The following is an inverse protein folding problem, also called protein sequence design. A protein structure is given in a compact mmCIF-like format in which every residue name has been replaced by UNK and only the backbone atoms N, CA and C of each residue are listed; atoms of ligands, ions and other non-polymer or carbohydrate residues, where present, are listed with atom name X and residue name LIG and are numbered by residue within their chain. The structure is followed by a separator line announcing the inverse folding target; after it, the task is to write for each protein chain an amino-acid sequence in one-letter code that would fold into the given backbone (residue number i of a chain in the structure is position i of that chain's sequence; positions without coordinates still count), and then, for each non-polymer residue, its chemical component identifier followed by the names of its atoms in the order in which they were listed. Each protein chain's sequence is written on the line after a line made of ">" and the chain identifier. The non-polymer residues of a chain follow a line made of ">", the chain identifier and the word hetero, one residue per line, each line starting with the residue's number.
data_IF_283787250058
#
_entry.id   IF_283787250058
#
_cell.length_a   1.000
_cell.length_b   1.000
_cell.length_c   1.000
_cell.angle_alpha   90.00
_cell.angle_beta   90.00
_cell.angle_gamma   90.00
#
_symmetry.space_group_name_H-M   'P 1'
#
loop_
_entity.id
_entity.type
_entity.pdbx_description
1 polymer ?
#
# COMPACT_ATOMS: atom_id res chain seq x y z
N UNK A 1 -22.43 -1.02 5.35
CA UNK A 1 -23.08 -0.16 4.56
C UNK A 1 -21.75 -0.56 3.35
N UNK A 2 -22.00 0.06 2.46
CA UNK A 2 -20.84 -0.15 1.26
C UNK A 2 -19.76 0.72 0.46
N UNK A 3 -18.96 -0.07 0.04
CA UNK A 3 -17.82 0.77 -0.12
C UNK A 3 -17.61 2.53 -0.26
N UNK A 4 -18.49 3.02 -1.17
CA UNK A 4 -19.16 4.38 -1.30
C UNK A 4 -19.69 4.90 -0.31
N UNK A 5 -20.24 4.48 0.45
CA UNK A 5 -20.54 5.00 1.42
C UNK A 5 -19.64 5.27 2.57
N UNK A 6 -18.97 3.86 3.07
CA UNK A 6 -18.01 4.59 3.67
C UNK A 6 -16.90 5.13 2.96
N UNK A 7 -16.66 5.68 2.37
CA UNK A 7 -15.60 6.74 1.33
C UNK A 7 -16.34 7.96 1.55
N UNK A 8 -18.08 8.33 1.23
CA UNK A 8 -18.50 9.65 1.18
C UNK A 8 -18.03 10.21 2.68
N UNK A 9 -18.53 9.58 3.87
CA UNK A 9 -18.64 9.33 5.14
C UNK A 9 -16.77 10.21 5.64
N UNK A 10 -16.24 9.45 4.96
CA UNK A 10 -14.22 9.66 4.93
C UNK A 10 -14.21 11.40 4.63
N UNK A 11 -14.80 11.39 3.03
CA UNK A 11 -14.50 12.57 2.40
C UNK A 11 -15.33 13.57 3.18
N UNK A 12 -16.50 14.10 4.10
CA UNK A 12 -17.36 14.59 5.07
C UNK A 12 -15.89 14.86 5.84
N UNK A 13 -15.82 14.10 6.58
CA UNK A 13 -14.90 14.01 8.04
C UNK A 13 -13.10 14.44 7.89
N UNK A 14 -13.00 14.24 6.49
CA UNK A 14 -11.51 14.92 6.16
C UNK A 14 -11.21 15.61 5.17
N UNK A 15 -12.64 16.10 4.48
CA UNK A 15 -12.60 16.61 3.32
C UNK A 15 -12.41 16.06 2.28
N UNK A 16 -12.21 16.65 0.66
CA UNK A 16 -11.68 15.81 -0.64
C UNK A 16 -12.92 15.93 -1.12
N UNK A 17 -12.81 15.48 -2.69
CA UNK A 17 -13.74 15.84 -3.64
C UNK A 17 -14.16 14.15 -3.66
N UNK A 18 -15.39 13.80 -3.26
CA UNK A 18 -15.93 12.10 -3.64
C UNK A 18 -16.75 12.53 -4.98
N UNK A 19 -16.27 11.66 -5.74
CA UNK A 19 -16.66 11.01 -7.11
C UNK A 19 -17.13 9.73 -6.63
N UNK A 20 -18.47 9.49 -6.49
CA UNK A 20 -19.23 7.92 -6.38
C UNK A 20 -20.84 8.55 -6.50
N UNK A 21 -21.42 7.35 -6.28
CA UNK A 21 -22.97 6.46 -6.28
C UNK A 21 -23.32 5.99 -5.39
N UNK A 22 -24.32 6.58 -4.38
CA UNK A 22 -24.90 5.96 -3.26
C UNK A 22 -25.46 5.06 -3.68
N UNK A 23 -26.35 4.64 -4.89
CA UNK A 23 -26.70 3.01 -5.16
C UNK A 23 -25.64 2.10 -5.47
N UNK A 24 -24.52 2.33 -5.46
CA UNK A 24 -23.45 1.42 -5.83
C UNK A 24 -23.21 1.67 -7.28
N UNK A 25 -22.46 0.61 -7.90
CA UNK A 25 -22.43 0.22 -9.53
C UNK A 25 -21.09 0.67 -10.15
N UNK A 26 -20.56 1.74 -9.81
CA UNK A 26 -19.02 2.25 -9.82
C UNK A 26 -18.20 2.43 -8.80
N UNK A 27 -17.02 1.98 -8.91
CA UNK A 27 -16.13 2.03 -7.55
C UNK A 27 -16.09 3.73 -7.28
N UNK A 28 -16.36 3.88 -6.39
CA UNK A 28 -16.42 5.60 -5.74
C UNK A 28 -14.52 6.35 -5.76
N UNK A 29 -14.49 7.01 -6.16
CA UNK A 29 -13.03 7.78 -6.20
C UNK A 29 -13.06 8.87 -5.28
N UNK A 30 -11.87 9.00 -4.39
CA UNK A 30 -12.16 10.58 -3.63
C UNK A 30 -10.24 11.18 -3.61
N UNK A 31 -10.41 12.14 -4.23
CA UNK A 31 -9.55 12.90 -4.36
C UNK A 31 -8.92 14.11 -3.02
N UNK A 32 -8.05 13.76 -2.53
CA UNK A 32 -7.37 14.72 -0.74
C UNK A 32 -6.54 15.28 -1.47
N UNK A 33 -6.84 16.80 -0.91
CA UNK A 33 -5.77 17.47 -0.91
C UNK A 33 -4.61 17.36 -0.03
N UNK A 34 -3.29 17.49 -0.51
CA UNK A 34 -1.97 17.27 0.33
C UNK A 34 -1.08 18.00 -0.36
N UNK A 35 -0.19 18.70 0.67
CA UNK A 35 0.88 19.60 0.42
C UNK A 35 1.78 19.71 -0.82
N UNK A 36 2.20 18.20 -0.99
CA UNK A 36 3.00 17.70 -1.69
C UNK A 36 2.35 17.68 -3.81
N UNK A 37 0.89 18.04 -3.62
CA UNK A 37 0.42 17.24 -4.90
C UNK A 37 -1.03 16.20 -4.48
N UNK A 38 -2.20 16.36 -5.14
CA UNK A 38 -3.31 15.63 -4.73
C UNK A 38 -3.41 14.46 -4.84
N UNK A 39 -3.75 13.87 -3.93
CA UNK A 39 -3.73 12.15 -3.62
C UNK A 39 -4.95 11.64 -4.08
N UNK A 40 -5.47 10.13 -4.39
CA UNK A 40 -7.03 9.84 -4.79
C UNK A 40 -7.13 8.24 -4.04
N UNK A 41 -7.95 8.41 -3.30
CA UNK A 41 -8.21 7.10 -2.84
C UNK A 41 -9.13 6.41 -3.62
N UNK A 42 -8.92 4.98 -3.89
CA UNK A 42 -10.02 4.25 -4.45
C UNK A 42 -10.05 2.42 -4.40
N UNK A 43 -10.64 1.51 -4.84
CA UNK A 43 -10.28 0.35 -5.02
C UNK A 43 -9.76 0.14 -6.03
N UNK A 44 -9.48 -1.08 -6.01
CA UNK A 44 -8.73 -2.05 -7.13
C UNK A 44 -9.09 -3.16 -6.98
N UNK A 45 -9.16 -4.25 -8.30
CA UNK A 45 -9.52 -5.59 -7.97
C UNK A 45 -7.98 -6.15 -8.37
N UNK A 46 -7.95 -6.83 -7.42
CA UNK A 46 -6.13 -7.55 -7.37
C UNK A 46 -6.16 -9.20 -7.89
N UNK A 47 -7.12 -9.89 -7.63
CA UNK A 47 -7.94 -11.13 -8.57
C UNK A 47 -9.39 -11.14 -8.57
N UNK A 48 -9.00 -11.89 -9.63
CA UNK A 48 -10.68 -12.45 -10.07
C UNK A 48 -10.59 -13.63 -10.10
N UNK A 49 -11.36 -14.84 -9.09
CA UNK A 49 -11.36 -16.16 -9.15
C UNK A 49 -12.62 -16.73 -9.04
N UNK A 50 -12.94 -18.38 -8.87
CA UNK A 50 -14.49 -18.76 -9.28
C UNK A 50 -15.04 -18.80 -7.74
N UNK A 51 -14.30 -17.97 -6.48
CA UNK A 51 -14.99 -17.10 -5.19
C UNK A 51 -15.29 -15.70 -5.47
N UNK A 52 -15.62 -15.22 -6.30
CA UNK A 52 -15.15 -13.73 -6.33
C UNK A 52 -14.04 -13.22 -6.34
N UNK A 53 -14.53 -11.41 -6.29
CA UNK A 53 -13.17 -10.91 -6.76
C UNK A 53 -12.15 -10.16 -5.31
N UNK A 54 -11.13 -10.39 -5.13
CA UNK A 54 -10.16 -9.93 -4.25
C UNK A 54 -9.70 -8.43 -4.09
N UNK A 55 -10.45 -7.41 -3.60
CA UNK A 55 -9.95 -6.05 -3.61
C UNK A 55 -9.10 -5.49 -2.73
N UNK A 56 -8.46 -4.49 -2.86
CA UNK A 56 -7.78 -3.45 -2.20
C UNK A 56 -8.37 -2.04 -2.11
N UNK A 57 -8.21 -1.67 -1.06
CA UNK A 57 -8.28 -0.21 -0.72
C UNK A 57 -7.12 0.65 -1.66
N UNK A 58 -6.85 1.67 -2.00
CA UNK A 58 -5.33 1.92 -2.84
C UNK A 58 -5.68 3.93 -1.99
N UNK A 59 -4.53 4.37 -1.44
CA UNK A 59 -3.98 5.15 -1.32
C UNK A 59 -2.71 5.75 -2.36
N UNK A 60 -2.97 6.33 -3.76
CA UNK A 60 -1.77 7.14 -4.59
C UNK A 60 -1.81 8.17 -4.91
N UNK A 61 -0.32 8.65 -4.95
CA UNK A 61 0.18 9.57 -5.10
C UNK A 61 0.95 10.08 -6.11
N UNK A 62 1.56 10.95 -6.92
CA UNK A 62 2.09 10.39 -7.77
C UNK A 62 3.66 11.65 -7.60
N UNK A 63 4.51 11.03 -8.03
CA UNK A 63 6.21 11.60 -7.93
C UNK A 63 7.07 11.55 -9.61
N UNK A 64 7.92 12.38 -9.39
CA UNK A 64 8.82 12.33 -10.28
C UNK A 64 10.23 12.26 -10.02
N UNK A 65 10.40 10.99 -10.27
CA UNK A 65 12.12 10.44 -10.08
C UNK A 65 12.98 10.77 -11.43
N UNK A 66 14.13 10.62 -11.36
CA UNK A 66 15.65 10.69 -12.14
C UNK A 66 15.60 9.78 -13.06
N UNK A 67 14.95 8.50 -12.94
CA UNK A 67 14.41 7.68 -13.88
C UNK A 67 13.60 6.38 -13.67
N UNK A 68 13.10 4.63 -14.12
CA UNK A 68 12.53 4.77 -13.85
C UNK A 68 12.54 3.18 -12.82
N UNK A 69 12.20 3.24 -11.78
CA UNK A 69 12.12 2.74 -10.79
C UNK A 69 10.66 1.60 -10.37
N UNK A 70 10.95 0.54 -10.07
CA UNK A 70 9.82 -0.60 -9.65
C UNK A 70 10.08 -0.73 -7.93
N UNK A 71 9.56 -0.87 -6.74
CA UNK A 71 9.55 -1.13 -5.85
C UNK A 71 8.56 -1.61 -5.56
N UNK A 72 8.39 -2.91 -4.73
CA UNK A 72 7.08 -3.42 -3.83
C UNK A 72 7.82 -3.88 -2.36
N UNK A 73 6.83 -3.83 -1.73
CA UNK A 73 7.26 -4.09 -0.63
C UNK A 73 5.99 -4.87 0.03
N UNK A 74 5.60 -5.71 0.40
CA UNK A 74 3.93 -6.28 1.25
C UNK A 74 4.25 -7.65 1.65
N UNK A 75 3.46 -7.87 2.35
CA UNK A 75 3.65 -8.66 3.67
C UNK A 75 4.16 -10.85 2.90
N UNK A 76 4.60 -10.93 3.43
CA UNK A 76 4.95 -12.52 2.88
C UNK A 76 4.11 -13.47 2.97
N UNK A 77 3.77 -14.60 2.13
CA UNK A 77 3.60 -15.26 2.34
C UNK A 77 4.55 -16.63 3.34
N UNK A 78 3.58 -17.12 4.30
CA UNK A 78 4.32 -18.22 5.39
C UNK A 78 5.46 -18.85 4.87
N UNK A 79 5.25 -19.52 3.29
CA UNK A 79 6.05 -20.42 2.81
C UNK A 79 7.52 -19.79 3.08
N UNK A 80 7.75 -18.46 2.64
CA UNK A 80 8.82 -17.49 2.30
C UNK A 80 9.84 -17.28 3.63
N UNK A 81 9.03 -17.70 4.72
CA UNK A 81 9.64 -17.16 5.99
C UNK A 81 10.77 -18.14 6.01
N UNK A 82 10.84 -19.35 5.97
CA UNK A 82 11.63 -20.69 6.11
C UNK A 82 12.52 -20.52 5.35
N UNK A 83 12.26 -19.80 4.04
CA UNK A 83 13.17 -19.79 3.09
C UNK A 83 14.18 -19.05 3.49
N UNK A 84 13.89 -17.37 3.84
CA UNK A 84 14.49 -16.47 4.42
C UNK A 84 15.51 -16.65 5.47
N UNK A 85 14.89 -17.61 6.32
CA UNK A 85 15.55 -17.71 7.51
C UNK A 85 16.89 -18.60 7.06
N UNK A 86 16.98 -19.27 6.19
CA UNK A 86 17.91 -20.21 5.64
C UNK A 86 18.81 -19.55 5.09
N UNK A 87 18.50 -18.85 4.00
CA UNK A 87 19.39 -18.27 3.05
C UNK A 87 20.13 -17.04 3.84
N UNK A 88 19.49 -16.06 4.78
CA UNK A 88 20.22 -15.41 5.98
C UNK A 88 21.07 -16.14 7.16
N UNK A 89 20.97 -17.36 7.56
CA UNK A 89 21.80 -18.14 7.76
C UNK A 89 22.98 -18.59 7.34
N UNK A 90 22.87 -19.03 5.97
CA UNK A 90 23.67 -19.32 4.74
C UNK A 90 24.17 -17.95 4.74
N UNK A 91 23.75 -16.94 3.83
CA UNK A 91 24.75 -15.73 4.58
C UNK A 91 25.33 -15.28 5.41
N UNK A 92 25.34 -15.59 6.73
CA UNK A 92 25.91 -15.20 8.06
C UNK A 92 26.85 -16.39 8.25
N UNK A 93 26.87 -17.46 7.82
CA UNK A 93 27.40 -18.65 8.13
C UNK A 93 29.06 -17.86 6.81
N UNK A 94 28.71 -17.57 5.41
CA UNK A 94 29.79 -17.04 4.56
C UNK A 94 30.69 -15.83 5.13
N UNK A 95 29.67 -15.02 5.64
CA UNK A 95 30.11 -14.25 6.32
C UNK A 95 31.66 -14.46 7.46
N UNK A 96 31.13 -15.48 8.26
CA UNK A 96 31.96 -15.77 8.98
C UNK A 96 33.26 -16.89 8.35
N UNK A 97 33.34 -17.10 7.34
CA UNK A 97 34.49 -17.57 6.47
C UNK A 97 34.88 -16.55 5.56
N UNK A 98 34.73 -15.39 5.70
CA UNK A 98 35.45 -14.62 4.66
C UNK A 98 34.28 -14.26 3.43
N UNK A 99 33.33 -14.91 2.98
CA UNK A 99 32.33 -15.14 1.57
C UNK A 99 31.60 -13.90 1.49
N UNK A 100 31.25 -13.55 0.70
CA UNK A 100 30.33 -13.02 0.67
C UNK A 100 29.34 -12.89 -0.79
N UNK A 101 27.98 -13.96 0.25
CA UNK A 101 27.23 -14.73 -0.79
C UNK A 101 25.76 -13.71 -1.29
N UNK A 102 25.64 -12.90 -0.85
CA UNK A 102 24.44 -11.92 -1.07
C UNK A 102 23.00 -12.65 -1.36
N UNK A 103 22.83 -13.82 -0.70
CA UNK A 103 21.92 -14.52 -0.65
C UNK A 103 20.50 -13.88 -0.22
N UNK A 104 20.32 -13.20 0.95
CA UNK A 104 19.33 -12.85 1.40
C UNK A 104 19.75 -10.71 1.55
N UNK A 105 18.78 -10.66 0.79
CA UNK A 105 19.01 -8.93 0.78
C UNK A 105 17.95 -8.25 2.14
N UNK A 106 18.70 -7.72 2.78
CA UNK A 106 17.93 -6.98 4.02
C UNK A 106 17.87 -5.71 3.15
N UNK A 107 18.48 -4.80 2.58
CA UNK A 107 18.19 -3.39 2.06
C UNK A 107 18.71 -2.68 3.34
N UNK A 108 19.63 -2.87 4.24
CA UNK A 108 19.76 -2.44 5.36
C UNK A 108 18.26 -1.87 6.26
N UNK A 109 17.51 -2.84 6.13
CA UNK A 109 16.39 -2.89 7.04
C UNK A 109 15.57 -4.12 7.12
N UNK A 110 16.74 -4.94 7.90
CA UNK A 110 16.26 -6.44 8.46
C UNK A 110 14.67 -7.07 8.84
N UNK A 111 14.72 -5.64 9.75
CA UNK A 111 13.25 -5.47 10.06
C UNK A 111 12.01 -5.72 9.82
N UNK A 112 11.84 -4.59 8.69
CA UNK A 112 11.25 -4.86 7.30
C UNK A 112 11.36 -5.95 6.46
N UNK A 113 12.49 -6.39 5.72
CA UNK A 113 12.66 -7.79 4.86
C UNK A 113 12.22 -9.06 5.76
N UNK A 114 12.82 -9.58 7.01
CA UNK A 114 12.28 -10.36 7.31
C UNK A 114 10.68 -11.00 7.49
N UNK A 115 9.46 -9.91 7.61
CA UNK A 115 8.34 -10.36 7.88
C UNK A 115 7.43 -9.92 6.11
N UNK A 116 8.86 -9.29 5.21
CA UNK A 116 8.18 -8.71 4.23
C UNK A 116 9.10 -8.80 2.69
N UNK A 117 8.04 -9.22 1.70
CA UNK A 117 8.78 -9.31 0.81
C UNK A 117 8.79 -7.62 -0.69
N UNK A 118 10.61 -7.59 -0.43
CA UNK A 118 10.79 -6.90 -1.37
C UNK A 118 11.01 -7.13 -2.54
N UNK A 119 10.32 -6.59 -3.31
CA UNK A 119 11.16 -6.57 -4.79
C UNK A 119 11.50 -5.29 -5.57
N UNK A 120 12.46 -4.75 -6.21
CA UNK A 120 13.11 -4.06 -7.19
C UNK A 120 13.66 -4.14 -8.42
N UNK A 121 13.60 -2.73 -9.02
CA UNK A 121 14.71 -2.80 -10.14
C UNK A 121 15.43 -2.15 -9.67
N UNK A 122 15.98 -1.42 -8.28
CA UNK A 122 17.10 -0.17 -7.71
C UNK A 122 17.54 -1.01 -6.23
N UNK A 123 18.22 -1.88 -6.29
CA UNK A 123 18.35 -2.59 -4.97
C UNK A 123 18.88 -1.24 -4.34
N UNK A 124 20.27 -0.53 -4.98
CA UNK A 124 21.04 0.59 -4.09
C UNK A 124 20.20 1.65 -4.03
N UNK A 125 19.46 2.45 -5.03
CA UNK A 125 18.10 3.19 -4.42
C UNK A 125 17.31 2.74 -3.68
N UNK A 126 16.97 1.38 -3.31
CA UNK A 126 16.02 0.62 -2.50
C UNK A 126 16.59 0.81 -1.36
N UNK A 127 17.60 0.45 -0.86
CA UNK A 127 18.48 1.07 0.35
C UNK A 127 17.90 2.11 1.27
N UNK A 128 18.51 3.90 0.49
CA UNK A 128 18.01 4.61 0.79
C UNK A 128 16.70 5.03 0.89
N UNK A 129 15.78 4.04 0.28
CA UNK A 129 14.56 4.76 0.54
C UNK A 129 13.89 4.15 1.74
N UNK A 130 14.34 2.70 2.20
CA UNK A 130 14.24 1.92 3.11
C UNK A 130 15.08 2.35 4.48
N UNK A 131 16.11 3.48 4.27
CA UNK A 131 16.62 4.02 5.33
C UNK A 131 15.08 5.62 6.07
N UNK A 132 14.51 5.81 5.59
CA UNK A 132 13.06 6.97 6.16
C UNK A 132 12.72 5.66 7.08
N UNK A 133 12.79 6.19 8.73
CA UNK A 133 12.12 5.98 9.52
C UNK A 133 10.52 5.79 9.67
N UNK A 134 10.21 6.76 9.08
CA UNK A 134 8.91 7.10 9.41
C UNK A 134 8.25 6.15 8.28
N UNK A 135 8.42 5.54 7.39
CA UNK A 135 8.32 4.69 6.17
C UNK A 135 8.28 3.60 7.19
N UNK A 136 9.43 3.07 7.59
CA UNK A 136 9.29 1.65 8.41
C UNK A 136 8.91 1.78 9.56
N UNK A 137 8.54 2.73 10.28
CA UNK A 137 7.72 2.78 11.71
C UNK A 137 6.15 2.56 10.88
N UNK A 138 5.67 2.73 9.71
CA UNK A 138 3.97 2.76 9.18
C UNK A 138 4.09 1.07 9.15
N UNK A 139 5.34 1.12 8.12
CA UNK A 139 4.79 -0.93 7.66
C UNK A 139 5.21 -1.73 8.93
N UNK A 140 6.37 -0.88 9.70
CA UNK A 140 6.23 -2.47 11.13
C UNK A 140 4.41 -2.73 12.22
N UNK A 141 3.47 -1.05 11.78
CA UNK A 141 2.62 -0.85 12.59
C UNK A 141 1.59 -1.53 11.46
N UNK A 142 1.56 -1.41 10.63
CA UNK A 142 0.48 -2.13 9.70
C UNK A 142 1.03 -3.67 8.79
N UNK A 143 0.80 -4.72 9.69
CA UNK A 143 1.59 -5.88 8.88
C UNK A 143 1.18 -6.21 7.42
N UNK A 144 -0.29 -6.12 7.33
CA UNK A 144 -1.10 -6.52 5.97
C UNK A 144 -0.97 -5.20 5.02
N UNK A 145 -0.56 -4.50 5.31
CA UNK A 145 -0.12 -2.91 4.36
C UNK A 145 0.83 -3.18 2.99
N UNK A 146 0.91 -2.72 2.08
CA UNK A 146 1.85 -2.98 1.46
C UNK A 146 2.08 -1.34 0.44
N UNK A 147 3.19 -1.29 -0.12
CA UNK A 147 3.75 -0.44 -0.64
C UNK A 147 4.25 -0.90 -2.18
N UNK A 148 3.85 0.06 -3.30
CA UNK A 148 3.97 0.17 -4.47
C UNK A 148 4.35 1.22 -5.15
N UNK A 149 5.14 1.41 -6.16
CA UNK A 149 6.16 2.34 -6.77
C UNK A 149 6.62 1.64 -8.00
N UNK A 150 5.70 2.28 -9.16
CA UNK A 150 5.99 1.86 -10.73
C UNK A 150 5.64 3.18 -11.23
N UNK A 151 6.33 3.23 -12.21
CA UNK A 151 6.61 4.19 -13.63
C UNK A 151 5.03 4.42 -14.04
N UNK A 152 4.52 5.43 -14.36
CA UNK A 152 2.96 5.13 -14.81
C UNK A 152 3.20 5.29 -16.43
N UNK A 153 3.85 5.14 -17.03
CA UNK A 153 4.07 4.89 -18.55
C UNK A 153 5.55 4.14 -18.92
N UNK A 154 6.14 3.90 -20.09
CA UNK A 154 7.45 3.07 -20.53
C UNK A 154 7.86 4.60 -20.20
N UNK A 155 9.77 4.45 -19.77
CA UNK A 155 10.68 5.12 -19.99
C UNK A 155 10.06 6.65 -19.13
N UNK A 156 9.37 6.62 -18.48
CA UNK A 156 8.59 7.62 -17.89
C UNK A 156 9.54 7.59 -16.90
N UNK A 157 9.66 9.39 -16.07
CA UNK A 157 10.14 9.63 -15.19
C UNK A 157 8.85 9.59 -14.02
N UNK A 158 7.98 9.55 -14.46
CA UNK A 158 6.94 10.15 -13.25
C UNK A 158 6.51 8.59 -13.23
N UNK A 159 6.04 8.40 -11.61
CA UNK A 159 5.84 7.34 -10.91
C UNK A 159 4.82 7.36 -10.05
N UNK A 160 3.78 6.01 -9.85
CA UNK A 160 2.92 6.15 -9.09
C UNK A 160 3.40 5.72 -7.69
N UNK A 161 3.10 5.98 -6.66
CA UNK A 161 3.04 5.87 -5.22
C UNK A 161 2.26 5.05 -4.60
N UNK A 162 1.99 4.13 -4.09
CA UNK A 162 0.33 3.79 -3.89
C UNK A 162 0.96 2.91 -2.74
N UNK A 163 -0.17 3.05 -1.61
CA UNK A 163 -0.39 2.34 -0.36
C UNK A 163 -1.51 1.47 -0.57
N UNK A 164 -1.34 0.36 -0.19
CA UNK A 164 -2.83 -0.80 -0.57
C UNK A 164 -2.71 -2.08 0.77
N UNK A 165 -4.14 -1.96 1.22
CA UNK A 165 -4.39 -2.58 2.19
C UNK A 165 -5.84 -3.89 1.58
N UNK A 166 -5.15 -5.41 1.45
CA UNK A 166 -6.34 -5.85 1.23
C UNK A 166 -7.66 -5.48 1.93
N UNK A 167 -9.05 -5.68 1.17
CA UNK A 167 -10.41 -5.85 1.90
C UNK A 167 -11.04 -6.76 1.90
N UNK A 168 -11.44 -6.60 3.43
CA UNK A 168 -12.53 -8.51 3.49
C UNK A 168 -13.60 -8.49 2.97
N UNK A 169 -13.72 -9.34 2.21
CA UNK A 169 -15.14 -9.59 1.54
C UNK A 169 -16.31 -9.00 2.19
N UNK A 170 -16.37 -9.06 3.48
CA UNK A 170 -17.53 -8.16 3.71
C UNK A 170 -17.64 -7.20 3.41
N UNK A 171 -16.84 -6.21 2.91
CA UNK A 171 -17.74 -5.02 2.25
C UNK A 171 -17.75 -5.17 0.84
N UNK A 172 -17.49 -5.92 0.44
CA UNK A 172 -17.61 -6.54 -1.32
C UNK A 172 -19.15 -7.44 -1.18
N UNK A 173 -19.61 -7.92 -0.53
CA UNK A 173 -20.50 -8.76 -0.41
C UNK A 173 -21.33 -7.97 -0.06
N UNK A 174 -21.73 -7.08 0.81
CA UNK A 174 -23.08 -6.48 1.41
C UNK A 174 -23.74 -5.67 0.19
N UNK A 175 -22.69 -5.49 -1.26
CA UNK A 175 -23.28 -4.48 -2.37
C UNK A 175 -23.58 -5.69 -3.19
N UNK A 176 -23.04 -6.51 -3.24
CA UNK A 176 -23.94 -7.52 -4.18
C UNK A 176 -25.55 -8.41 -3.58
N UNK A 177 -25.80 -7.98 -2.33
CA UNK A 177 -26.68 -9.63 -1.78
C UNK A 177 -28.01 -8.45 -1.60
N UNK A 178 -28.14 -7.42 -1.04
CA UNK A 178 -29.24 -6.92 -0.28
C UNK A 178 -29.61 -5.80 -0.75
N UNK A 179 -30.63 -6.18 -1.09
CA UNK A 179 -31.79 -5.26 -1.57
C UNK A 179 -33.14 -6.18 -0.94
N UNK A 180 -33.27 -6.14 0.52
CA UNK A 180 -33.11 -7.30 1.56
C UNK A 180 -33.16 -6.83 2.80
N UNK A 181 -32.47 -5.65 3.01
CA UNK A 181 -32.21 -5.22 4.13
C UNK A 181 -32.99 -4.05 4.67
N UNK A 182 -33.41 -4.02 6.03
CA UNK A 182 -34.64 -2.74 6.35
C UNK A 182 -33.71 -1.52 5.95
N UNK A 183 -34.09 -0.74 5.56
CA UNK A 183 -33.58 0.86 5.53
C UNK A 183 -33.07 1.52 6.53
N UNK A 184 -31.74 1.05 7.15
CA UNK A 184 -31.11 1.67 8.43
C UNK A 184 -31.13 3.28 8.50
N UNK A 185 -31.68 3.57 9.51
CA UNK A 185 -31.46 5.54 9.49
C UNK A 185 -30.32 5.73 9.24
N UNK A 186 -30.31 7.02 8.37
CA UNK A 186 -29.15 8.00 8.52
C UNK A 186 -28.07 7.72 9.75
N UNK A 187 -28.42 7.55 11.30
CA UNK A 187 -28.17 8.32 12.31
C UNK A 187 -27.77 6.59 12.74
N UNK A 188 -27.87 5.19 12.33
CA UNK A 188 -27.68 4.29 12.98
C UNK A 188 -26.41 3.77 11.62
N UNK A 189 -26.47 4.54 10.44
CA UNK A 189 -25.39 4.41 9.59
C UNK A 189 -24.04 5.30 9.79
N UNK A 190 -24.42 6.45 10.19
CA UNK A 190 -23.37 7.09 11.13
C UNK A 190 -22.54 6.70 12.07
N UNK A 191 -23.45 6.31 12.84
CA UNK A 191 -23.00 5.27 13.82
C UNK A 191 -21.80 3.96 13.45
N UNK A 192 -22.84 2.89 12.75
CA UNK A 192 -21.78 2.01 11.92
C UNK A 192 -20.65 2.62 11.81
N UNK A 193 -20.25 3.64 10.78
CA UNK A 193 -19.02 4.08 10.31
C UNK A 193 -18.39 4.70 11.26
N UNK A 194 -18.99 5.65 12.71
CA UNK A 194 -17.72 5.66 13.72
C UNK A 194 -17.31 4.70 14.32
N UNK A 195 -17.89 4.12 14.90
CA UNK A 195 -17.57 2.68 15.60
C UNK A 195 -16.91 1.60 14.57
N UNK A 196 -16.54 1.54 13.50
CA UNK A 196 -15.97 0.55 13.09
C UNK A 196 -14.35 1.62 12.29
N UNK A 197 -13.65 0.55 12.06
CA UNK A 197 -11.81 0.49 11.92
C UNK A 197 -11.81 0.94 11.16
N UNK A 198 -13.27 1.75 9.87
CA UNK A 198 -12.78 2.00 8.71
C UNK A 198 -11.96 3.23 8.43
N UNK A 199 -12.25 4.53 9.34
CA UNK A 199 -11.62 5.69 9.37
C UNK A 199 -10.24 5.49 9.57
N UNK A 200 -10.09 4.83 10.74
CA UNK A 200 -8.26 4.66 11.12
C UNK A 200 -7.71 3.99 10.02
N UNK A 201 -8.56 2.73 9.55
CA UNK A 201 -7.48 2.17 8.40
C UNK A 201 -6.98 3.45 7.16
N UNK A 202 -8.21 3.77 6.99
CA UNK A 202 -7.51 4.96 5.57
C UNK A 202 -7.00 5.97 6.09
N UNK A 203 -7.14 6.32 7.47
CA UNK A 203 -6.21 7.10 7.66
C UNK A 203 -4.15 6.63 7.57
N UNK A 204 -4.46 5.20 7.94
CA UNK A 204 -3.00 4.81 8.22
C UNK A 204 -2.43 4.83 6.63
N UNK A 205 -3.44 4.21 5.60
CA UNK A 205 -3.19 4.14 4.68
C UNK A 205 -2.60 5.38 3.82
N UNK A 206 -3.33 6.27 4.16
CA UNK A 206 -2.65 7.84 3.58
C UNK A 206 -1.54 7.73 3.97
N UNK A 207 -1.49 8.19 5.44
CA UNK A 207 -0.22 8.49 5.82
C UNK A 207 0.79 7.52 4.96
N UNK A 208 0.71 6.23 4.90
CA UNK A 208 1.93 5.37 4.38
C UNK A 208 2.07 5.82 2.78
N UNK A 209 1.08 6.06 2.17
CA UNK A 209 1.47 6.72 0.76
C UNK A 209 2.50 7.83 1.16
N UNK A 210 2.05 8.81 1.72
CA UNK A 210 2.41 10.34 2.06
C UNK A 210 4.37 9.37 2.48
N UNK A 211 4.22 8.99 3.50
CA UNK A 211 5.81 8.56 3.68
C UNK A 211 5.97 7.63 3.17
N UNK A 212 6.05 6.78 2.14
CA UNK A 212 6.51 6.28 1.06
C UNK A 212 6.76 7.10 -0.39
N UNK A 213 6.18 8.38 -0.97
CA UNK A 213 6.66 9.05 -1.70
C UNK A 213 7.83 10.06 -1.03
N UNK A 214 7.58 10.40 0.62
CA UNK A 214 8.62 11.44 0.66
C UNK A 214 9.82 10.80 0.43
N UNK A 215 9.86 9.42 1.21
CA UNK A 215 11.26 7.98 1.26
C UNK A 215 11.56 8.26 -0.24
N UNK A 216 10.96 7.97 -1.28
CA UNK A 216 11.37 7.85 -2.63
C UNK A 216 12.00 8.99 -3.41
N UNK A 217 11.17 10.42 -2.61
CA UNK A 217 11.98 11.70 -2.80
C UNK A 217 13.41 12.09 -2.67
N UNK A 218 13.39 11.83 -0.85
CA UNK A 218 14.24 12.32 -0.26
C UNK A 218 15.92 12.33 -0.80
N UNK A 219 16.13 11.10 -1.86
CA UNK A 219 17.05 10.99 -1.89
C UNK A 219 17.40 11.08 -3.86
N UNK A 220 18.58 11.60 -4.52
CA UNK A 220 18.66 11.52 -5.49
C UNK A 220 19.15 10.01 -6.13
N UNK A 221 19.16 9.25 -7.32
CA UNK A 221 18.95 7.73 -7.36
C UNK A 221 20.65 7.79 -7.59
N UNK A 222 21.54 6.98 -7.14
CA UNK A 222 22.80 6.47 -7.41
C UNK A 222 23.12 6.39 -9.16
N UNK A 223 24.14 7.14 -9.58
CA UNK A 223 24.41 6.81 -10.33
C UNK A 223 24.70 5.18 -10.72
N UNK A 224 24.58 5.30 -12.13
CA UNK A 224 24.85 4.01 -12.70
C UNK A 224 26.46 3.51 -13.40
N UNK A 225 27.46 2.85 -12.85
CA UNK A 225 28.17 2.74 -13.62
C UNK A 225 28.13 2.77 -15.62
N UNK A 226 29.18 3.54 -15.92
CA UNK A 226 28.95 3.41 -16.92
C UNK A 226 29.22 1.95 -17.55
#
# INVERSE_FOLDING_TARGET
>A
MSWNEYLYWYAQDRGGVFFGTEKGGKEGLLFLEDPEGPMVIHTQVVSSGRYGESRSAVAAVRVKLERPYTLRVGPQSSLREGINNVLGGLDRGARMIGRKTGLHRDYGAPEITNDRRVKTSEPEFTRWVLQSRELRELLEAQPDFWVQVSPVGPEERIHLVEAQVSMEQEVSIRDEVFGLFEEMDQEARRKEYEDCGFPRQLDALVELARAARDAVTAWPMPMKPL
#
